data_IF_984140354099
#
_entry.id   IF_984140354099
#
_cell.length_a   1.000
_cell.length_b   1.000
_cell.length_c   1.000
_cell.angle_alpha   90.00
_cell.angle_beta   90.00
_cell.angle_gamma   90.00
#
_symmetry.space_group_name_H-M   'P 1'
#
loop_
_entity.id
_entity.type
_entity.pdbx_description
1 polymer ?
#
# COMPACT_ATOMS: atom_id res chain seq x y z
N UNK A 1 -5.46 -13.44 14.00
CA UNK A 1 -7.28 -14.15 14.01
C UNK A 1 -7.25 -13.37 12.70
N UNK A 2 -8.58 -14.45 12.06
CA UNK A 2 -9.47 -14.67 10.89
C UNK A 2 -10.96 -13.02 11.25
N UNK A 3 -10.32 -12.64 10.44
CA UNK A 3 -11.81 -11.54 10.69
C UNK A 3 -13.16 -11.61 10.03
N UNK A 4 -14.42 -11.22 10.60
CA UNK A 4 -15.40 -11.14 9.72
C UNK A 4 -15.88 -9.80 8.91
N UNK A 5 -16.57 -10.18 7.43
CA UNK A 5 -17.20 -9.13 7.09
C UNK A 5 -18.70 -8.72 7.90
N UNK A 6 -19.38 -7.60 7.80
CA UNK A 6 -20.38 -7.35 7.89
C UNK A 6 -21.36 -7.84 6.97
N UNK A 7 -22.32 -8.63 7.59
CA UNK A 7 -23.52 -9.50 6.74
C UNK A 7 -23.83 -8.93 5.28
N UNK A 8 -23.11 -9.55 4.58
CA UNK A 8 -23.67 -8.85 3.06
C UNK A 8 -25.17 -9.61 2.46
N UNK A 9 -25.44 -8.82 1.01
CA UNK A 9 -26.52 -9.19 0.39
C UNK A 9 -26.32 -10.79 -0.87
N UNK A 10 -26.82 -10.98 -1.20
CA UNK A 10 -26.43 -12.66 -1.85
C UNK A 10 -25.58 -12.23 -2.89
N UNK A 11 -25.75 -11.49 -3.80
CA UNK A 11 -24.93 -11.67 -5.04
C UNK A 11 -23.21 -11.06 -4.63
N UNK A 12 -23.41 -10.02 -3.45
CA UNK A 12 -21.98 -9.75 -3.34
C UNK A 12 -21.28 -10.46 -2.88
N UNK A 13 -21.98 -11.36 -1.66
CA UNK A 13 -21.18 -12.18 -0.99
C UNK A 13 -20.78 -13.63 -1.76
N UNK A 14 -21.64 -14.31 -2.73
CA UNK A 14 -21.31 -15.08 -3.74
C UNK A 14 -19.77 -14.31 -4.71
N UNK A 15 -19.85 -13.35 -4.83
CA UNK A 15 -18.64 -12.54 -5.89
C UNK A 15 -17.39 -12.84 -5.01
N UNK A 16 -17.87 -12.12 -3.96
CA UNK A 16 -16.35 -12.58 -2.78
C UNK A 16 -15.84 -13.64 -2.63
N UNK A 17 -16.84 -14.77 -2.78
CA UNK A 17 -16.72 -16.03 -2.15
C UNK A 17 -15.76 -16.95 -3.29
N UNK A 18 -16.34 -16.69 -4.98
CA UNK A 18 -16.14 -17.04 -5.61
C UNK A 18 -15.53 -16.53 -7.36
N UNK A 19 -16.35 -15.37 -6.86
CA UNK A 19 -15.88 -14.42 -8.22
C UNK A 19 -14.97 -13.80 -8.60
N UNK A 20 -13.96 -13.08 -7.23
CA UNK A 20 -13.54 -12.28 -7.60
C UNK A 20 -12.31 -12.73 -8.09
N UNK A 21 -11.58 -13.45 -8.20
CA UNK A 21 -10.32 -14.06 -8.67
C UNK A 21 -10.54 -14.57 -9.97
N UNK A 22 -11.82 -14.40 -10.03
CA UNK A 22 -11.69 -14.96 -11.76
C UNK A 22 -11.84 -13.61 -12.86
N UNK A 23 -12.27 -12.53 -11.74
CA UNK A 23 -12.11 -11.67 -12.67
C UNK A 23 -10.82 -10.70 -12.76
N UNK A 24 -10.37 -10.48 -13.89
CA UNK A 24 -9.27 -9.92 -14.04
C UNK A 24 -9.15 -8.34 -13.57
N UNK A 25 -7.71 -7.88 -12.95
CA UNK A 25 -7.87 -6.58 -12.09
C UNK A 25 -6.69 -7.02 -10.98
N UNK A 26 -6.65 -5.30 -10.75
CA UNK A 26 -5.70 -5.55 -9.04
C UNK A 26 -6.43 -4.89 -8.85
N UNK A 27 -6.89 -5.88 -7.16
CA UNK A 27 -7.38 -5.26 -6.42
C UNK A 27 -7.29 -6.18 -5.33
N UNK A 28 -7.04 -5.40 -4.42
CA UNK A 28 -6.82 -5.96 -2.71
C UNK A 28 -7.88 -7.17 -2.60
N UNK A 29 -7.51 -8.05 -1.75
CA UNK A 29 -8.74 -8.51 -1.34
C UNK A 29 -9.42 -8.16 0.28
N UNK A 30 -8.97 -7.06 0.66
CA UNK A 30 -9.14 -6.85 2.15
C UNK A 30 -9.51 -5.32 1.53
N UNK A 31 -9.08 -4.58 0.61
CA UNK A 31 -9.97 -3.94 0.15
C UNK A 31 -11.61 -3.87 -0.61
N UNK A 32 -11.40 -4.87 -1.14
CA UNK A 32 -13.03 -5.65 -2.03
C UNK A 32 -13.84 -5.94 -0.60
N UNK A 33 -13.87 -6.18 0.36
CA UNK A 33 -14.42 -6.69 1.49
C UNK A 33 -14.37 -5.25 2.06
N UNK A 34 -13.65 -4.46 2.31
CA UNK A 34 -13.86 -2.82 2.83
C UNK A 34 -15.62 -2.07 1.74
N UNK A 35 -14.69 -2.13 0.32
CA UNK A 35 -15.82 -1.80 -0.51
C UNK A 35 -16.94 -2.15 -0.41
N UNK A 36 -17.26 -3.65 -0.59
CA UNK A 36 -18.67 -4.04 -0.39
C UNK A 36 -19.55 -4.05 0.96
N UNK A 37 -18.53 -3.49 2.10
CA UNK A 37 -19.21 -3.74 3.54
C UNK A 37 -19.82 -2.44 3.49
N UNK A 38 -18.90 -1.01 2.74
CA UNK A 38 -19.13 -0.09 2.71
C UNK A 38 -20.38 0.45 1.98
N UNK A 39 -20.70 -0.32 0.57
CA UNK A 39 -22.10 -0.37 -0.16
C UNK A 39 -22.82 -0.83 0.77
N UNK A 40 -22.83 -1.97 1.36
CA UNK A 40 -23.91 -2.77 2.10
C UNK A 40 -24.06 -1.48 3.37
N UNK A 41 -23.23 -1.00 4.17
CA UNK A 41 -23.72 0.03 5.21
C UNK A 41 -24.22 0.91 5.02
N UNK A 42 -23.88 1.87 3.77
CA UNK A 42 -24.47 3.07 3.32
C UNK A 42 -26.05 2.63 2.85
N UNK A 43 -26.35 1.69 2.25
CA UNK A 43 -27.42 1.06 1.86
C UNK A 43 -28.17 0.69 2.73
N UNK A 44 -27.90 0.03 4.09
CA UNK A 44 -28.52 -0.19 5.04
C UNK A 44 -28.96 1.02 6.01
N UNK A 45 -28.02 2.19 5.87
CA UNK A 45 -28.21 3.57 6.66
C UNK A 45 -29.38 4.18 5.59
N UNK A 46 -30.17 4.27 4.39
CA UNK A 46 -30.76 4.15 3.77
C UNK A 46 -30.14 5.78 2.94
N UNK A 47 -29.29 5.65 2.74
CA UNK A 47 -28.50 6.70 2.15
C UNK A 47 -28.89 6.36 0.90
N UNK A 48 -29.37 7.80 0.11
CA UNK A 48 -30.18 7.40 -1.68
C UNK A 48 -29.00 7.80 -2.28
N UNK A 49 -28.76 7.31 -3.70
CA UNK A 49 -27.95 7.86 -4.63
C UNK A 49 -27.37 6.56 -5.52
N UNK A 50 -27.00 7.21 -6.54
CA UNK A 50 -26.63 6.18 -7.77
C UNK A 50 -25.06 5.77 -7.14
N UNK A 51 -23.84 4.51 -7.86
CA UNK A 51 -22.80 4.74 -7.89
C UNK A 51 -22.15 4.48 -8.70
N UNK A 52 -21.13 5.72 -8.97
CA UNK A 52 -19.89 5.12 -10.18
C UNK A 52 -18.99 5.37 -9.93
N UNK A 53 -18.03 4.23 -10.68
CA UNK A 53 -16.74 4.28 -11.10
C UNK A 53 -16.02 5.43 -12.01
N UNK A 54 -14.74 5.51 -12.04
CA UNK A 54 -14.30 5.78 -13.31
C UNK A 54 -12.83 4.73 -13.01
N UNK A 55 -12.33 4.28 -14.36
CA UNK A 55 -11.46 3.06 -14.53
C UNK A 55 -12.15 1.11 -13.90
N UNK A 56 -13.06 1.03 -15.17
CA UNK A 56 -13.39 0.10 -14.96
C UNK A 56 -12.64 -0.84 -14.98
N UNK A 57 -11.89 -1.08 -16.10
CA UNK A 57 -10.85 -2.43 -16.32
C UNK A 57 -11.59 -3.62 -16.85
N UNK A 58 -12.06 -4.91 -16.44
CA UNK A 58 -12.84 -5.46 -16.32
C UNK A 58 -13.88 -5.86 -15.65
N UNK A 59 -13.94 -5.09 -14.58
CA UNK A 59 -15.01 -5.10 -13.51
C UNK A 59 -14.90 -5.33 -12.49
N UNK A 60 -13.41 -5.40 -11.78
CA UNK A 60 -13.29 -5.88 -10.57
C UNK A 60 -13.48 -5.47 -9.29
N UNK A 61 -13.40 -3.93 -9.30
CA UNK A 61 -13.72 -3.25 -8.19
C UNK A 61 -15.41 -2.77 -8.24
N UNK A 62 -15.61 -2.70 -9.54
CA UNK A 62 -16.86 -2.28 -9.84
C UNK A 62 -18.00 -3.02 -9.36
N UNK A 63 -17.71 -4.45 -9.39
CA UNK A 63 -19.37 -5.24 -8.68
C UNK A 63 -18.94 -5.08 -7.80
N UNK A 64 -18.10 -4.70 -6.92
CA UNK A 64 -18.30 -5.23 -5.03
C UNK A 64 -18.95 -3.77 -4.61
N UNK A 65 -19.50 -2.87 -5.83
CA UNK A 65 -19.94 -1.47 -5.28
C UNK A 65 -21.34 -1.67 -6.30
N UNK A 66 -21.42 -2.61 -7.37
CA UNK A 66 -22.63 -2.50 -8.19
C UNK A 66 -23.83 -3.83 -8.31
N UNK A 67 -23.47 -5.08 -7.82
CA UNK A 67 -24.27 -5.61 -7.14
C UNK A 67 -25.20 -5.81 -6.04
N UNK A 68 -26.49 -6.20 -5.56
CA UNK A 68 -27.49 -5.94 -5.19
C UNK A 68 -28.13 -4.43 -4.68
N UNK A 69 -27.67 -3.55 -5.81
CA UNK A 69 -28.30 -2.48 -5.88
C UNK A 69 -29.90 -2.46 -5.94
N UNK A 70 -30.49 -1.34 -5.14
CA UNK A 70 -32.19 -1.10 -5.00
C UNK A 70 -32.52 -0.67 -6.92
N UNK A 71 -34.05 -1.37 -7.31
CA UNK A 71 -34.67 -0.90 -8.36
C UNK A 71 -33.82 0.53 -8.83
N UNK A 72 -34.15 1.15 -8.04
CA UNK A 72 -34.09 2.66 -8.15
C UNK A 72 -32.82 3.39 -8.49
N UNK A 73 -31.66 2.64 -8.02
CA UNK A 73 -30.14 3.20 -7.92
C UNK A 73 -29.41 2.42 -9.38
N UNK A 74 -28.85 3.33 -9.46
CA UNK A 74 -28.04 3.00 -11.04
C UNK A 74 -26.60 2.60 -10.57
N UNK A 75 -25.62 1.84 -11.30
CA UNK A 75 -23.97 1.57 -11.02
C UNK A 75 -24.04 2.68 -12.42
N UNK A 76 -22.53 3.69 -12.44
CA UNK A 76 -22.55 4.29 -13.50
C UNK A 76 -20.77 3.41 -13.89
N UNK A 77 -20.53 3.02 -15.37
CA UNK A 77 -19.57 2.79 -14.87
C UNK A 77 -18.63 3.70 -16.15
N UNK A 78 -17.58 4.01 -16.04
CA UNK A 78 -16.45 4.99 -16.80
C UNK A 78 -15.20 4.72 -17.29
N UNK A 79 -15.31 4.10 -18.22
CA UNK A 79 -13.88 3.87 -18.83
C UNK A 79 -13.57 4.02 -20.22
N UNK A 80 -12.45 4.16 -20.65
CA UNK A 80 -11.75 4.25 -21.87
C UNK A 80 -12.09 2.83 -22.82
N UNK A 81 -11.95 1.88 -22.23
CA UNK A 81 -11.59 0.47 -22.55
C UNK A 81 -10.95 0.26 -23.18
N UNK A 82 -11.21 -0.53 -24.61
CA UNK A 82 -10.74 -0.83 -25.90
C UNK A 82 -9.86 0.85 -26.86
N UNK A 83 -10.59 2.02 -25.93
CA UNK A 83 -9.78 3.09 -26.79
C UNK A 83 -8.63 3.56 -26.01
N UNK A 84 -7.62 2.85 -26.38
CA UNK A 84 -6.03 3.20 -25.76
C UNK A 84 -5.29 4.32 -26.52
N UNK A 85 -5.67 5.05 -27.07
CA UNK A 85 -5.75 6.47 -27.64
C UNK A 85 -5.71 7.87 -26.40
N UNK A 86 -6.83 6.87 -26.02
CA UNK A 86 -7.43 8.22 -24.84
C UNK A 86 -6.42 7.95 -23.50
N UNK A 87 -5.98 6.28 -23.30
CA UNK A 87 -5.48 5.90 -22.10
C UNK A 87 -3.89 6.76 -22.15
N UNK A 88 -4.13 8.43 -21.53
CA UNK A 88 -2.97 8.78 -21.43
C UNK A 88 -1.32 8.53 -21.03
N UNK A 89 -1.99 7.58 -19.88
CA UNK A 89 -0.47 7.25 -18.65
C UNK A 89 -0.17 5.60 -19.26
N UNK A 90 -0.77 4.74 -20.18
CA UNK A 90 -0.57 3.39 -20.48
C UNK A 90 -1.14 2.84 -19.14
N UNK A 91 -2.11 2.73 -18.02
CA UNK A 91 -2.27 1.75 -17.28
C UNK A 91 -3.27 1.01 -17.51
N UNK A 92 -3.44 -0.13 -17.57
CA UNK A 92 -4.50 -1.28 -17.75
C UNK A 92 -4.66 -1.44 -19.28
N UNK A 93 -5.68 -2.36 -19.53
CA UNK A 93 -6.44 -2.20 -20.63
C UNK A 93 -7.66 -2.81 -20.77
N UNK A 94 -8.35 -1.85 -20.39
CA UNK A 94 -9.76 -2.62 -20.28
C UNK A 94 -10.12 -2.92 -21.76
N UNK A 95 -11.26 -3.99 -21.12
CA UNK A 95 -12.26 -4.63 -22.59
C UNK A 95 -13.61 -4.40 -21.99
N UNK A 96 -14.43 -3.74 -23.20
CA UNK A 96 -15.89 -3.41 -22.27
C UNK A 96 -16.81 -4.51 -23.25
N UNK A 97 -16.68 -5.47 -23.72
CA UNK A 97 -16.88 -6.68 -23.85
C UNK A 97 -16.90 -7.77 -22.66
N UNK A 98 -16.01 -8.15 -22.35
CA UNK A 98 -14.94 -8.85 -21.18
C UNK A 98 -15.72 -8.39 -19.47
N UNK A 99 -16.37 -6.68 -19.67
CA UNK A 99 -16.81 -6.04 -18.69
C UNK A 99 -18.37 -6.80 -18.58
N UNK A 100 -18.97 -6.26 -20.07
CA UNK A 100 -20.70 -7.02 -19.75
C UNK A 100 -20.22 -8.12 -19.74
N UNK A 101 -19.50 -9.33 -20.13
CA UNK A 101 -19.71 -10.67 -19.81
C UNK A 101 -19.53 -10.99 -18.14
N UNK A 102 -18.66 -10.28 -17.57
CA UNK A 102 -18.62 -10.55 -16.39
C UNK A 102 -19.80 -9.86 -15.35
N UNK A 103 -20.46 -8.83 -15.76
CA UNK A 103 -21.59 -8.40 -15.16
C UNK A 103 -22.62 -8.98 -15.26
N UNK A 104 -22.82 -9.94 -16.52
CA UNK A 104 -23.75 -10.80 -16.74
C UNK A 104 -23.82 -11.75 -16.06
N UNK A 105 -22.26 -11.85 -15.67
CA UNK A 105 -21.98 -13.91 -15.08
C UNK A 105 -22.47 -13.75 -13.53
N UNK A 106 -22.36 -12.46 -12.90
CA UNK A 106 -22.18 -12.26 -11.70
C UNK A 106 -23.72 -11.32 -10.94
N UNK A 107 -24.74 -11.21 -12.15
CA UNK A 107 -25.78 -11.05 -12.11
C UNK A 107 -25.80 -9.41 -11.70
N UNK A 108 -25.19 -8.71 -12.33
CA UNK A 108 -25.14 -7.10 -12.59
C UNK A 108 -25.39 -6.79 -13.77
N UNK A 109 -26.28 -5.65 -14.19
CA UNK A 109 -26.38 -5.49 -15.72
C UNK A 109 -27.02 -4.67 -16.17
N UNK A 110 -29.06 -5.10 -15.36
CA UNK A 110 -29.50 -4.04 -15.48
C UNK A 110 -30.43 -2.86 -14.87
N UNK A 111 -29.42 -2.30 -14.48
CA UNK A 111 -29.05 -1.25 -13.53
C UNK A 111 -27.77 -0.78 -13.86
N UNK A 112 -26.74 -0.69 -14.73
CA UNK A 112 -25.71 -0.46 -15.03
C UNK A 112 -25.49 0.01 -16.36
N UNK A 113 -25.53 1.77 -16.31
CA UNK A 113 -24.86 2.57 -17.12
C UNK A 113 -23.64 2.62 -17.82
N UNK A 114 -22.92 2.21 -19.14
CA UNK A 114 -21.70 2.41 -19.68
C UNK A 114 -21.54 3.50 -20.02
N UNK A 115 -20.55 4.42 -19.85
CA UNK A 115 -19.92 5.76 -20.29
C UNK A 115 -18.41 5.30 -20.44
N UNK A 116 -18.62 5.19 -22.26
CA UNK A 116 -17.22 5.18 -22.99
C UNK A 116 -17.04 6.46 -23.32
N UNK A 117 -15.63 6.66 -22.32
CA UNK A 117 -15.02 8.05 -22.32
C UNK A 117 -13.48 8.41 -21.52
N UNK A 118 -12.90 9.06 -21.75
CA UNK A 118 -12.12 9.93 -21.15
C UNK A 118 -12.75 10.55 -20.24
N UNK A 119 -11.99 10.76 -18.14
CA UNK A 119 -12.80 11.37 -17.81
C UNK A 119 -12.59 12.61 -17.66
N UNK A 120 -11.68 13.22 -18.41
CA UNK A 120 -11.01 14.38 -18.77
C UNK A 120 -12.38 15.11 -19.68
N UNK A 121 -13.20 14.55 -20.78
CA UNK A 121 -13.97 14.96 -21.77
C UNK A 121 -15.81 14.59 -20.88
N UNK A 122 -16.18 13.66 -19.53
CA UNK A 122 -16.90 14.17 -19.36
C UNK A 122 -17.38 15.55 -18.63
N UNK A 123 -17.37 16.37 -18.80
CA UNK A 123 -17.93 17.80 -18.00
C UNK A 123 -18.20 18.05 -19.53
N UNK A 124 -17.32 18.29 -20.33
CA UNK A 124 -18.28 18.96 -21.95
C UNK A 124 -19.21 17.68 -22.40
N UNK A 125 -19.52 16.38 -21.32
CA UNK A 125 -20.01 15.59 -22.23
C UNK A 125 -21.38 16.23 -21.19
N UNK A 126 -21.68 16.85 -20.41
CA UNK A 126 -22.39 17.24 -19.68
C UNK A 126 -22.69 16.03 -18.37
N UNK A 127 -22.20 15.23 -17.99
CA UNK A 127 -22.13 14.14 -17.30
C UNK A 127 -22.55 15.47 -15.99
N UNK A 128 -21.54 16.02 -15.00
CA UNK A 128 -22.36 16.63 -13.91
C UNK A 128 -23.05 17.90 -14.50
N UNK A 129 -23.50 17.98 -15.26
CA UNK A 129 -24.78 18.80 -15.75
C UNK A 129 -26.46 18.34 -15.63
N UNK A 130 -25.97 16.74 -16.22
CA UNK A 130 -26.89 15.74 -15.88
C UNK A 130 -27.83 15.56 -14.84
N UNK A 131 -27.29 15.88 -13.38
CA UNK A 131 -28.04 16.38 -12.03
C UNK A 131 -27.89 14.62 -11.58
N UNK A 132 -27.13 14.23 -11.70
CA UNK A 132 -26.74 12.46 -11.64
C UNK A 132 -26.53 13.04 -10.14
N UNK A 133 -26.60 12.08 -8.97
CA UNK A 133 -26.29 12.26 -7.56
C UNK A 133 -26.09 10.98 -7.06
N UNK A 134 -24.38 10.64 -6.50
CA UNK A 134 -23.53 9.66 -6.40
C UNK A 134 -23.48 8.93 -4.89
N UNK A 135 -24.01 7.96 -4.18
CA UNK A 135 -23.60 7.95 -2.92
C UNK A 135 -22.35 6.98 -2.99
N UNK A 136 -21.75 6.65 -3.72
CA UNK A 136 -20.07 6.59 -3.66
C UNK A 136 -19.86 6.53 -4.90
N UNK A 137 -18.62 7.50 -5.39
CA UNK A 137 -18.16 7.30 -6.32
C UNK A 137 -15.96 6.93 -6.01
N UNK A 138 -16.71 5.97 -7.18
CA UNK A 138 -14.72 4.97 -7.19
C UNK A 138 -13.94 6.06 -8.16
N UNK A 139 -12.66 6.31 -7.66
CA UNK A 139 -11.54 7.10 -9.04
C UNK A 139 -10.61 5.77 -8.86
N UNK A 140 -10.34 5.22 -10.07
CA UNK A 140 -9.26 4.61 -10.74
C UNK A 140 -9.13 4.55 -11.71
N UNK A 141 -8.74 5.76 -12.38
CA UNK A 141 -8.90 6.19 -13.53
C UNK A 141 -7.38 6.63 -13.61
N UNK A 142 -6.86 7.48 -14.68
CA UNK A 142 -5.55 8.02 -15.21
C UNK A 142 -4.80 8.49 -13.61
N UNK A 143 -3.71 8.41 -13.33
CA UNK A 143 -2.63 8.30 -12.90
C UNK A 143 -1.36 9.20 -12.83
N UNK A 144 -2.05 10.76 -13.65
CA UNK A 144 -1.42 11.42 -13.52
C UNK A 144 -1.78 12.94 -12.75
N UNK A 145 -1.62 13.46 -11.92
CA UNK A 145 -1.58 14.75 -10.93
C UNK A 145 -3.50 14.91 -11.37
N UNK A 146 -2.55 15.33 -12.83
CA UNK A 146 -3.53 16.36 -13.58
C UNK A 146 -5.02 15.74 -13.60
N UNK A 147 -5.06 14.21 -13.92
CA UNK A 147 -6.33 13.62 -13.97
C UNK A 147 -6.95 13.47 -12.94
N UNK A 148 -6.26 12.94 -11.58
CA UNK A 148 -6.58 12.72 -10.19
C UNK A 148 -7.13 14.36 -9.89
N UNK A 149 -6.94 15.31 -10.03
CA UNK A 149 -7.63 16.69 -9.65
C UNK A 149 -8.92 16.91 -10.35
N UNK A 150 -9.03 16.45 -11.69
CA UNK A 150 -10.27 16.38 -12.33
C UNK A 150 -11.30 15.52 -11.55
N UNK A 151 -10.44 14.13 -11.47
CA UNK A 151 -11.58 13.11 -10.90
C UNK A 151 -12.43 13.62 -9.89
N UNK A 152 -11.31 14.07 -9.14
CA UNK A 152 -11.85 14.44 -7.49
C UNK A 152 -12.77 15.42 -7.50
N UNK A 153 -12.74 16.67 -8.92
CA UNK A 153 -13.73 17.59 -8.96
C UNK A 153 -14.64 17.26 -9.20
N UNK A 154 -15.02 16.37 -10.48
CA UNK A 154 -16.01 15.87 -10.77
C UNK A 154 -17.07 14.76 -9.50
N UNK A 155 -15.98 14.20 -9.16
CA UNK A 155 -16.87 13.59 -8.05
C UNK A 155 -17.29 14.74 -6.45
N UNK A 156 -16.50 15.28 -6.71
CA UNK A 156 -17.18 16.43 -5.74
C UNK A 156 -18.59 17.37 -5.43
N UNK A 157 -18.22 17.42 -6.98
CA UNK A 157 -19.57 17.93 -7.54
C UNK A 157 -20.38 17.39 -7.70
N UNK A 158 -21.01 15.75 -7.74
CA UNK A 158 -21.81 14.79 -7.96
C UNK A 158 -22.01 14.40 -6.93
N UNK A 159 -21.25 13.70 -5.79
CA UNK A 159 -21.51 13.07 -4.86
C UNK A 159 -22.43 13.86 -3.56
N UNK A 160 -23.50 12.88 -3.34
CA UNK A 160 -24.72 13.21 -2.21
C UNK A 160 -23.62 14.02 -0.77
N UNK A 161 -24.74 14.80 -0.38
CA UNK A 161 -23.65 14.97 1.20
C UNK A 161 -23.58 14.22 2.14
N UNK A 162 -24.40 12.52 2.34
CA UNK A 162 -23.94 11.82 2.91
C UNK A 162 -23.33 10.75 2.46
N UNK A 163 -22.32 10.85 0.98
CA UNK A 163 -21.85 10.04 0.10
C UNK A 163 -20.70 10.41 0.49
N UNK A 164 -19.89 9.29 -0.05
CA UNK A 164 -18.74 8.98 -0.19
C UNK A 164 -17.56 9.07 -1.24
N UNK A 165 -16.30 9.36 -1.33
CA UNK A 165 -15.19 9.15 -2.49
C UNK A 165 -14.07 8.39 -2.32
N UNK A 166 -14.01 7.17 -3.26
CA UNK A 166 -12.92 6.27 -3.22
C UNK A 166 -11.62 6.57 -3.89
N UNK A 167 -10.77 6.83 -3.41
CA UNK A 167 -9.73 7.26 -4.40
C UNK A 167 -8.46 6.07 -4.49
N UNK A 168 -8.29 5.27 -5.42
CA UNK A 168 -7.76 4.55 -5.66
C UNK A 168 -5.80 4.40 -6.11
N UNK A 169 -4.78 3.88 -5.59
CA UNK A 169 -3.33 4.11 -6.22
C UNK A 169 -3.01 5.68 -5.16
N UNK A 170 -3.12 5.96 -4.31
CA UNK A 170 -2.70 6.95 -2.86
C UNK A 170 -1.36 6.42 -2.62
N UNK A 171 -1.25 4.67 -2.49
CA UNK A 171 -0.16 4.57 -1.77
C UNK A 171 0.83 3.74 -2.62
N UNK A 172 0.36 4.05 -4.12
CA UNK A 172 1.00 2.96 -5.20
C UNK A 172 2.72 3.68 -5.56
N UNK A 173 3.70 3.22 -5.55
CA UNK A 173 4.88 4.16 -5.91
C UNK A 173 5.32 4.17 -7.21
N UNK A 174 4.49 3.61 -8.30
CA UNK A 174 4.69 3.14 -9.44
C UNK A 174 3.45 4.66 -9.78
N UNK A 175 2.52 5.27 -9.29
CA UNK A 175 1.54 5.72 -9.87
C UNK A 175 1.30 7.67 -8.82
N UNK A 176 2.73 7.59 -8.71
CA UNK A 176 2.49 9.29 -7.61
C UNK A 176 2.23 9.72 -7.98
N UNK A 177 1.76 10.64 -9.30
CA UNK A 177 0.30 11.06 -10.24
C UNK A 177 -0.53 11.58 -8.86
N UNK A 178 -1.33 10.68 -8.17
CA UNK A 178 -2.42 10.37 -7.29
C UNK A 178 -1.91 10.98 -6.26
N UNK A 179 -1.45 10.83 -5.55
CA UNK A 179 -1.19 11.42 -4.06
C UNK A 179 -0.77 13.26 -4.47
N UNK A 180 0.54 13.14 -5.43
CA UNK A 180 0.30 14.58 -5.58
C UNK A 180 -0.95 14.96 -6.12
N UNK A 181 -1.69 14.45 -6.96
CA UNK A 181 -2.90 15.13 -7.17
C UNK A 181 -3.81 15.18 -6.35
N UNK A 182 -3.78 14.21 -5.48
CA UNK A 182 -4.72 14.60 -4.12
C UNK A 182 -4.22 15.80 -3.12
N UNK A 183 -3.05 16.25 -3.02
CA UNK A 183 -2.75 17.11 -2.21
C UNK A 183 -2.76 18.33 -2.96
N UNK A 184 -2.64 18.44 -4.72
CA UNK A 184 -2.98 19.70 -5.30
C UNK A 184 -4.35 20.28 -5.05
N UNK A 185 -5.50 19.03 -5.13
CA UNK A 185 -6.60 19.35 -5.03
C UNK A 185 -6.99 19.96 -3.24
N UNK A 186 -6.61 19.59 -2.53
CA UNK A 186 -6.75 19.50 -1.27
C UNK A 186 -6.13 21.12 -1.04
N UNK A 187 -5.24 21.52 -1.62
CA UNK A 187 -4.27 22.47 -1.34
C UNK A 187 -5.36 23.73 -2.46
N UNK A 188 -6.39 23.17 -3.17
CA UNK A 188 -6.26 24.14 -4.19
C UNK A 188 -7.75 24.21 -3.74
N UNK A 189 -8.20 23.95 -2.58
CA UNK A 189 -9.48 24.41 -1.75
C UNK A 189 -11.01 23.23 -2.08
N UNK A 190 -10.23 22.11 -2.19
CA UNK A 190 -10.98 21.14 -2.54
C UNK A 190 -11.61 20.48 -1.01
N UNK A 191 -13.46 20.37 -1.57
CA UNK A 191 -13.95 20.22 -0.03
C UNK A 191 -13.99 19.17 0.44
N UNK A 192 -13.89 18.08 -0.17
CA UNK A 192 -13.49 16.15 0.07
C UNK A 192 -12.75 16.37 1.16
N UNK A 193 -12.90 15.56 2.76
CA UNK A 193 -12.44 15.28 3.35
C UNK A 193 -11.62 13.64 3.47
N UNK A 194 -10.53 14.05 3.99
CA UNK A 194 -9.72 12.36 3.90
C UNK A 194 -10.26 11.68 5.62
N UNK A 195 -10.67 10.63 5.33
CA UNK A 195 -11.70 9.86 6.38
C UNK A 195 -10.67 8.42 6.79
N UNK A 196 -10.76 7.71 5.91
CA UNK A 196 -10.11 6.19 5.83
C UNK A 196 -9.35 5.98 4.90
N UNK A 197 -8.42 5.09 5.12
CA UNK A 197 -7.15 4.12 4.60
C UNK A 197 -7.31 3.26 4.78
N UNK A 198 -7.98 2.12 3.54
CA UNK A 198 -7.57 0.76 3.44
C UNK A 198 -6.24 0.79 2.60
N UNK A 199 -6.05 -0.57 2.40
CA UNK A 199 -4.72 -1.04 1.42
C UNK A 199 -5.30 -0.78 0.07
N UNK A 200 -4.15 0.61 -0.39
CA UNK A 200 -3.98 1.36 -1.59
C UNK A 200 -5.55 2.16 -1.33
N UNK A 201 -6.29 1.97 -1.11
CA UNK A 201 -7.54 3.11 -1.66
C UNK A 201 -7.78 4.04 -0.23
N UNK A 202 -7.44 5.12 -0.31
CA UNK A 202 -8.35 6.55 0.44
C UNK A 202 -9.73 6.63 -0.05
N UNK A 203 -10.67 6.89 1.15
CA UNK A 203 -12.04 6.82 1.30
C UNK A 203 -12.27 8.47 2.02
N UNK A 204 -12.86 9.49 1.10
CA UNK A 204 -12.97 10.68 1.31
C UNK A 204 -14.19 11.12 2.15
N UNK A 205 -14.88 11.81 2.68
CA UNK A 205 -15.88 12.07 3.14
C UNK A 205 -16.65 13.89 2.20
N UNK A 206 -17.65 14.09 2.25
CA UNK A 206 -17.96 15.35 1.81
C UNK A 206 -18.04 16.80 2.87
N UNK A 207 -17.81 16.43 4.00
CA UNK A 207 -17.74 17.29 5.32
C UNK A 207 -16.94 16.60 6.27
N UNK A 208 -16.18 17.48 7.43
CA UNK A 208 -15.68 17.20 8.42
C UNK A 208 -16.34 15.49 9.62
N UNK A 209 -18.11 16.63 9.17
CA UNK A 209 -18.55 15.84 9.93
C UNK A 209 -18.39 14.12 9.13
N UNK A 210 -19.16 14.10 8.02
CA UNK A 210 -19.54 12.97 7.50
C UNK A 210 -18.01 12.00 7.59
N UNK A 211 -16.77 12.58 7.73
CA UNK A 211 -15.54 11.90 7.70
C UNK A 211 -15.53 10.89 9.14
N UNK A 212 -16.09 11.70 10.10
CA UNK A 212 -16.10 11.18 11.49
C UNK A 212 -17.53 10.20 11.89
N UNK A 213 -18.16 10.38 10.58
CA UNK A 213 -19.46 9.37 10.57
C UNK A 213 -18.68 8.00 9.64
N UNK A 214 -17.94 8.03 8.56
CA UNK A 214 -17.70 7.69 7.88
C UNK A 214 -16.32 6.65 8.96
N UNK A 215 -15.31 7.27 9.41
CA UNK A 215 -14.78 6.26 10.58
C UNK A 215 -15.42 5.36 11.73
N UNK A 216 -16.40 6.41 12.27
CA UNK A 216 -17.21 5.42 12.94
C UNK A 216 -18.13 4.00 12.52
N UNK A 217 -18.58 4.26 11.42
CA UNK A 217 -19.00 3.21 10.50
C UNK A 217 -18.55 2.37 10.29
N UNK A 218 -16.82 2.60 9.72
CA UNK A 218 -15.89 1.65 9.62
C UNK A 218 -15.59 0.97 11.14
N UNK A 219 -15.23 1.47 11.98
CA UNK A 219 -15.10 1.42 13.40
C UNK A 219 -16.16 -0.04 13.71
N UNK A 220 -17.44 0.10 13.54
CA UNK A 220 -18.67 -0.52 13.86
C UNK A 220 -18.58 -1.93 13.05
N UNK A 221 -18.65 -1.77 11.80
CA UNK A 221 -18.33 -2.56 10.70
C UNK A 221 -17.46 -3.41 10.44
N UNK A 222 -16.05 -3.33 10.81
CA UNK A 222 -14.92 -3.41 10.70
C UNK A 222 -13.64 -3.36 11.47
N UNK A 223 -14.35 -4.08 12.88
CA UNK A 223 -13.58 -3.83 14.38
C UNK A 223 -12.28 -4.50 14.20
N UNK A 224 -12.58 -5.49 13.65
CA UNK A 224 -11.10 -6.37 13.37
C UNK A 224 -10.12 -5.79 12.13
N UNK A 225 -10.48 -5.29 11.22
CA UNK A 225 -9.39 -4.40 10.47
C UNK A 225 -8.51 -3.15 10.65
N UNK A 226 -8.98 -2.84 11.45
CA UNK A 226 -8.38 -1.49 12.53
C UNK A 226 -6.50 -1.71 12.73
N UNK A 227 -5.58 -0.96 11.99
CA UNK A 227 -4.30 -0.83 12.52
C UNK A 227 -4.09 0.08 13.20
N UNK A 228 -4.46 0.91 12.66
CA UNK A 228 -3.91 2.81 13.31
C UNK A 228 -5.32 3.46 13.53
N UNK A 229 -5.47 4.39 14.49
CA UNK A 229 -6.76 5.27 14.65
C UNK A 229 -5.58 6.73 14.67
N UNK A 230 -6.44 7.74 14.48
CA UNK A 230 -6.16 9.38 14.19
C UNK A 230 -4.76 9.38 13.58
N UNK A 231 -4.39 9.18 12.58
CA UNK A 231 -3.01 8.82 11.62
C UNK A 231 -3.04 10.59 10.52
N UNK A 232 -1.80 11.46 10.87
CA UNK A 232 -2.49 12.62 10.52
C UNK A 232 -2.26 12.59 8.94
N UNK A 233 -3.20 13.42 8.08
CA UNK A 233 -2.73 13.12 6.46
C UNK A 233 -3.28 14.41 6.47
N UNK A 234 -2.66 15.55 5.88
CA UNK A 234 -2.74 16.94 4.98
C UNK A 234 -4.01 17.60 6.04
N UNK A 235 -3.94 17.51 7.27
CA UNK A 235 -4.17 18.30 8.14
C UNK A 235 -5.69 17.66 8.73
N UNK A 236 -6.01 16.71 8.39
CA UNK A 236 -7.00 15.48 9.05
C UNK A 236 -6.87 14.38 9.22
N UNK A 237 -7.74 13.83 10.61
CA UNK A 237 -7.05 12.78 11.19
C UNK A 237 -7.78 11.64 10.59
N UNK A 238 -7.46 10.80 10.05
CA UNK A 238 -8.16 9.24 9.34
C UNK A 238 -7.42 8.33 9.94
N UNK A 239 -8.14 7.41 9.71
CA UNK A 239 -8.19 5.83 10.15
C UNK A 239 -7.51 4.99 9.24
N UNK A 240 -6.62 4.51 10.12
CA UNK A 240 -5.43 3.04 9.08
C UNK A 240 -6.27 1.52 9.41
N UNK A 241 -6.54 1.04 7.95
CA UNK A 241 -7.25 -0.28 7.73
C UNK A 241 -6.22 -1.23 6.77
N UNK A 242 -6.08 -2.34 7.53
CA UNK A 242 -4.89 -2.94 6.96
C UNK A 242 -5.50 -4.37 6.29
N UNK A 243 -4.69 -5.53 6.18
CA UNK A 243 -4.88 -6.72 5.20
C UNK A 243 -5.15 -7.87 6.59
N UNK A 244 -6.54 -8.19 6.55
CA UNK A 244 -6.78 -9.44 7.02
C UNK A 244 -7.38 -10.39 6.01
N UNK A 245 -7.14 -11.63 7.02
CA UNK A 245 -7.82 -13.10 6.95
C UNK A 245 -9.46 -12.65 6.99
N UNK A 246 -10.04 -12.42 5.91
CA UNK A 246 -11.93 -12.57 5.72
C UNK A 246 -12.61 -13.67 5.66
N UNK A 247 -13.29 -13.93 6.59
CA UNK A 247 -15.00 -14.81 6.38
C UNK A 247 -15.89 -14.17 5.86
N UNK A 248 -16.40 -13.97 4.72
CA UNK A 248 -17.75 -13.41 3.78
C UNK A 248 -18.68 -14.15 4.85
N UNK A 249 -19.59 -13.31 5.43
CA UNK A 249 -21.00 -13.53 5.95
C UNK A 249 -22.32 -12.93 5.18
N UNK A 250 -22.67 -14.18 4.43
CA UNK A 250 -23.93 -14.24 3.64
C UNK A 250 -25.41 -13.61 4.69
N UNK A 251 -26.39 -13.28 4.19
CA UNK A 251 -27.81 -13.33 4.46
C UNK A 251 -28.27 -14.91 4.54
N UNK A 252 -27.46 -15.62 3.53
CA UNK A 252 -27.55 -17.39 3.98
C UNK A 252 -27.33 -17.89 5.05
N UNK A 253 -26.69 -17.34 5.61
CA UNK A 253 -25.80 -17.59 7.33
C UNK A 253 -24.37 -18.11 7.40
N UNK A 254 -24.35 -17.84 5.75
CA UNK A 254 -22.84 -18.96 5.81
C UNK A 254 -21.55 -18.68 6.17
N UNK A 255 -20.39 -18.78 6.51
CA UNK A 255 -19.69 -17.64 6.49
C UNK A 255 -18.20 -18.54 5.72
N UNK A 256 -17.75 -17.95 5.00
CA UNK A 256 -16.81 -18.58 3.68
C UNK A 256 -15.64 -17.84 3.79
N UNK A 257 -14.65 -18.04 3.21
CA UNK A 257 -13.51 -17.47 3.10
C UNK A 257 -13.38 -17.10 1.89
N UNK A 258 -12.91 -15.43 1.67
CA UNK A 258 -12.78 -14.57 0.39
C UNK A 258 -12.07 -15.52 -0.26
N UNK A 259 -12.04 -16.14 -1.54
CA UNK A 259 -11.92 -16.63 -2.41
C UNK A 259 -10.43 -16.34 -3.11
N UNK A 260 -9.05 -16.86 -2.86
CA UNK A 260 -7.61 -16.13 -2.99
C UNK A 260 -6.56 -16.22 -1.85
N UNK A 261 -7.63 -15.90 -0.50
CA UNK A 261 -7.24 -16.12 0.74
C UNK A 261 -5.93 -16.90 0.90
N UNK A 262 -6.45 -18.19 0.67
CA UNK A 262 -5.69 -19.42 0.86
C UNK A 262 -4.78 -19.20 -0.34
N UNK A 263 -4.76 -19.22 -1.51
CA UNK A 263 -4.12 -19.29 -2.10
C UNK A 263 -2.40 -17.86 -2.04
N UNK A 264 -3.26 -16.61 -1.39
CA UNK A 264 -2.31 -15.74 -1.31
C UNK A 264 -1.12 -16.09 0.16
N UNK A 265 -1.92 -16.73 1.40
CA UNK A 265 -1.50 -17.39 2.68
C UNK A 265 -0.63 -18.16 2.14
N UNK A 266 -1.00 -19.11 1.06
CA UNK A 266 0.22 -20.31 0.92
C UNK A 266 0.99 -19.70 0.09
N UNK A 267 0.98 -18.42 -0.75
CA UNK A 267 2.11 -18.23 -1.15
C UNK A 267 3.20 -17.24 -0.18
N UNK A 268 2.52 -16.48 0.72
CA UNK A 268 2.90 -15.69 1.56
C UNK A 268 4.13 -16.65 2.61
N UNK A 269 3.32 -18.05 2.75
CA UNK A 269 3.90 -18.63 3.96
C UNK A 269 5.30 -19.50 2.77
N UNK A 270 5.00 -19.81 1.33
CA UNK A 270 6.41 -20.13 0.57
C UNK A 270 7.17 -18.92 0.73
N UNK A 271 7.04 -17.91 0.58
CA UNK A 271 7.66 -16.87 0.52
C UNK A 271 8.56 -16.09 1.64
N UNK A 272 8.13 -16.47 2.71
CA UNK A 272 8.69 -16.38 3.81
C UNK A 272 9.42 -17.66 4.39
N UNK A 273 9.19 -18.92 3.96
CA UNK A 273 10.03 -19.96 4.05
C UNK A 273 11.40 -19.77 3.44
N UNK A 274 11.43 -19.49 1.70
CA UNK A 274 11.97 -18.59 0.82
C UNK A 274 13.13 -17.50 1.26
N UNK A 275 12.51 -16.59 1.77
CA UNK A 275 13.73 -15.99 3.14
C UNK A 275 14.13 -16.08 4.36
N UNK A 276 13.25 -17.25 4.66
CA UNK A 276 14.34 -17.79 6.10
C UNK A 276 15.41 -18.58 5.30
N UNK A 277 15.44 -19.21 4.37
CA UNK A 277 16.36 -20.36 3.87
C UNK A 277 17.78 -19.14 3.84
N UNK A 278 17.07 -18.14 2.73
CA UNK A 278 17.91 -16.99 2.42
C UNK A 278 19.15 -16.62 3.43
N UNK A 279 18.15 -16.01 4.46
CA UNK A 279 18.71 -15.84 5.94
C UNK A 279 19.54 -17.00 6.25
N UNK A 280 19.23 -18.21 6.57
CA UNK A 280 20.18 -19.02 7.23
C UNK A 280 21.13 -19.37 6.46
N UNK A 281 21.34 -19.04 5.13
CA UNK A 281 22.38 -19.34 4.27
C UNK A 281 23.66 -18.33 4.38
N UNK A 282 22.51 -16.66 4.08
CA UNK A 282 23.72 -15.50 4.51
C UNK A 282 24.35 -15.22 5.91
N UNK A 283 24.07 -16.33 7.05
CA UNK A 283 24.59 -16.10 8.17
C UNK A 283 25.29 -16.96 8.99
N UNK A 284 25.42 -18.58 7.83
CA UNK A 284 26.28 -19.63 7.43
C UNK A 284 27.49 -18.89 7.25
N UNK A 285 27.24 -18.35 5.55
CA UNK A 285 28.61 -17.38 4.87
C UNK A 285 28.75 -16.68 6.44
N UNK A 286 28.59 -15.33 6.78
CA UNK A 286 28.82 -14.65 7.69
C UNK A 286 30.15 -15.07 8.43
N UNK A 287 29.13 -16.71 9.37
CA UNK A 287 30.27 -17.01 10.70
C UNK A 287 31.35 -17.78 9.51
N UNK A 288 31.16 -18.08 8.11
CA UNK A 288 32.66 -18.87 7.87
C UNK A 288 33.51 -17.70 7.53
N UNK A 289 33.03 -16.10 7.07
CA UNK A 289 34.10 -15.32 7.20
C UNK A 289 34.78 -15.00 8.39
N UNK A 290 33.64 -14.81 8.93
CA UNK A 290 34.17 -14.80 10.50
C UNK A 290 35.71 -15.53 11.17
N UNK A 291 35.23 -16.99 10.72
CA UNK A 291 36.19 -17.88 11.21
C UNK A 291 37.45 -17.53 10.33
N UNK A 292 37.53 -17.42 9.32
CA UNK A 292 38.24 -16.51 8.43
C UNK A 292 39.21 -15.49 8.61
N UNK A 293 38.96 -14.66 9.21
CA UNK A 293 39.09 -13.09 9.62
C UNK A 293 39.65 -13.46 10.85
N UNK A 294 39.16 -14.22 11.69
CA UNK A 294 40.09 -15.15 13.23
C UNK A 294 41.38 -15.68 13.10
N UNK A 295 41.46 -16.43 11.79
CA UNK A 295 42.48 -17.37 11.50
C UNK A 295 43.61 -16.18 10.71
N UNK A 296 42.82 -15.70 9.85
CA UNK A 296 43.80 -14.83 9.56
C UNK A 296 44.69 -13.10 10.30
N UNK A 297 43.89 -12.87 11.57
CA UNK A 297 44.51 -12.59 12.81
C UNK A 297 45.36 -13.13 13.22
N UNK A 298 45.48 -14.30 13.91
CA UNK A 298 46.23 -15.37 14.32
C UNK A 298 47.25 -15.33 13.44
N UNK A 299 47.22 -15.99 11.71
CA UNK A 299 48.54 -15.87 11.24
C UNK A 299 49.00 -14.56 11.08
N UNK A 300 48.56 -13.17 11.42
CA UNK A 300 49.47 -12.06 11.34
C UNK A 300 49.89 -11.79 12.35
N UNK A 301 49.16 -12.37 13.82
CA UNK A 301 50.08 -12.13 15.03
C UNK A 301 51.35 -13.35 15.34
N UNK A 302 50.89 -13.77 14.75
CA UNK A 302 52.13 -15.24 14.24
C UNK A 302 53.45 -14.59 13.97
N UNK A 303 53.14 -14.03 12.68
CA UNK A 303 54.10 -13.31 11.81
C UNK A 303 54.76 -11.81 12.41
N UNK A 304 54.25 -11.26 12.85
CA UNK A 304 54.50 -10.14 13.66
C UNK A 304 55.69 -10.90 14.89
N UNK A 305 55.27 -11.41 15.19
CA UNK A 305 55.89 -11.94 17.04
C UNK A 305 57.05 -12.73 15.99
N UNK A 306 57.12 -13.43 14.90
CA UNK A 306 58.73 -13.97 14.20
C UNK A 306 59.55 -13.26 13.89
N UNK A 307 58.40 -11.97 12.88
CA UNK A 307 59.58 -10.39 12.89
C UNK A 307 60.02 -9.91 13.90
N UNK A 308 59.54 -10.02 14.59
CA UNK A 308 60.12 -9.14 15.93
C UNK A 308 60.90 -9.90 16.75
N UNK A 309 61.01 -11.25 16.84
CA UNK A 309 62.12 -12.14 16.87
C UNK A 309 63.27 -12.00 16.14
N UNK A 310 63.34 -12.19 14.98
CA UNK A 310 64.30 -12.17 13.95
C UNK A 310 64.96 -10.72 13.72
N UNK A 311 64.75 -9.30 14.21
CA UNK A 311 65.20 -8.31 14.31
C UNK A 311 65.35 -8.23 15.55
N UNK A 312 65.19 -8.22 16.66
CA UNK A 312 66.03 -8.70 18.18
C UNK A 312 68.09 -9.03 17.72
N UNK A 313 67.96 -9.74 17.32
CA UNK A 313 69.40 -10.13 17.01
C UNK A 313 70.34 -8.70 15.79
N UNK A 314 69.93 -8.88 15.31
CA UNK A 314 70.34 -7.65 14.24
C UNK A 314 70.31 -6.14 14.95
N UNK A 315 68.89 -5.66 16.04
CA UNK A 315 69.16 -4.54 17.03
C UNK A 315 70.54 -4.83 17.61
N UNK A 316 70.40 -5.82 18.64
CA UNK A 316 71.45 -5.85 19.52
C UNK A 316 72.85 -5.94 18.87
N UNK A 317 73.36 -6.14 17.33
CA UNK A 317 74.48 -6.22 16.75
C UNK A 317 74.75 -4.73 16.68
N UNK A 318 73.20 -4.09 16.09
CA UNK A 318 73.38 -2.71 15.37
C UNK A 318 73.76 -1.87 16.67
N UNK A 319 73.40 -2.02 17.68
CA UNK A 319 73.90 -1.35 19.06
C UNK A 319 74.60 -1.64 19.69
N UNK A 320 75.54 -2.05 19.51
CA UNK A 320 77.13 -2.67 19.81
C UNK A 320 78.27 -2.16 19.29
N UNK A 321 77.41 -1.93 17.49
CA UNK A 321 78.63 -1.07 16.26
C UNK A 321 77.87 0.70 16.52
N UNK A 322 76.95 0.93 17.02
CA UNK A 322 76.67 2.28 16.78
C UNK A 322 76.01 2.58 18.20
N UNK A 323 76.52 2.87 19.23
CA UNK A 323 76.34 3.44 20.80
C UNK A 323 75.37 4.22 20.81
N UNK A 324 74.74 5.26 19.91
CA UNK A 324 73.77 6.50 20.37
C UNK A 324 72.52 5.71 19.61
N UNK A 325 72.55 4.46 19.18
CA UNK A 325 71.43 4.11 18.82
C UNK A 325 70.59 3.18 19.97
N UNK A 326 71.33 2.45 20.87
CA UNK A 326 70.67 2.41 22.08
C UNK A 326 70.01 3.27 22.76
N UNK A 327 70.18 4.86 22.86
CA UNK A 327 68.99 5.21 23.74
C UNK A 327 67.84 5.47 22.96
N UNK A 328 67.00 4.73 24.35
CA UNK A 328 65.69 5.02 24.33
C UNK A 328 64.94 6.45 23.71
N UNK A 329 64.61 6.16 22.33
CA UNK A 329 63.37 7.10 22.05
C UNK A 329 61.86 7.16 22.60
N UNK A 330 62.29 7.36 23.59
CA UNK A 330 60.75 7.84 24.28
C UNK A 330 59.60 8.73 23.93
N UNK A 331 59.85 9.48 23.33
CA UNK A 331 59.00 10.59 22.85
C UNK A 331 57.97 10.14 21.72
N UNK A 332 58.72 9.37 21.10
CA UNK A 332 57.59 9.03 19.61
C UNK A 332 56.81 8.50 19.75
N UNK A 333 56.92 7.04 20.70
CA UNK A 333 55.89 6.16 20.81
C UNK A 333 54.55 6.67 21.60
N UNK A 334 54.91 7.99 22.23
CA UNK A 334 53.54 8.36 23.01
C UNK A 334 52.40 9.07 22.15
N UNK A 335 53.28 9.82 21.62
CA UNK A 335 52.46 10.60 20.19
C UNK A 335 51.64 9.75 19.24
N UNK A 336 52.12 8.72 18.87
CA UNK A 336 51.46 7.67 18.34
C UNK A 336 50.09 6.39 18.42
N UNK A 337 50.67 6.34 19.95
CA UNK A 337 49.51 5.87 20.80
C UNK A 337 48.54 6.78 20.97
N UNK A 338 48.72 8.33 21.03
CA UNK A 338 47.43 8.87 21.54
C UNK A 338 46.83 9.26 20.46
N UNK A 339 47.11 9.31 19.14
CA UNK A 339 46.55 9.66 17.94
C UNK A 339 45.74 8.31 17.25
N UNK A 340 46.59 7.24 17.86
CA UNK A 340 45.44 5.87 17.32
C UNK A 340 44.41 5.88 18.06
N UNK A 341 44.39 6.08 19.81
CA UNK A 341 43.39 6.22 20.35
C UNK A 341 42.02 6.93 20.34
N UNK A 342 42.76 8.12 19.49
CA UNK A 342 41.43 9.25 19.53
C UNK A 342 40.79 8.43 18.21
N UNK A 343 41.27 7.89 17.39
CA UNK A 343 40.77 7.66 15.97
C UNK A 343 39.47 6.33 16.15
N UNK A 344 39.81 5.70 17.73
CA UNK A 344 38.67 4.19 17.81
C UNK A 344 38.02 5.18 19.04
N UNK A 345 38.33 6.20 19.83
CA UNK A 345 36.97 7.07 20.37
C UNK A 345 35.76 7.41 19.53
N UNK A 346 35.56 7.85 18.73
CA UNK A 346 34.88 8.38 17.76
C UNK A 346 33.69 7.33 16.98
N UNK A 347 33.88 6.17 16.64
CA UNK A 347 33.15 5.31 16.04
C UNK A 347 31.98 4.40 17.18
N UNK A 348 32.46 4.71 18.33
CA UNK A 348 31.10 4.23 19.41
C UNK A 348 30.53 5.00 20.10
N UNK A 349 30.02 6.48 19.47
CA UNK A 349 29.05 7.42 19.65
C UNK A 349 28.37 7.53 18.79
N UNK A 350 27.56 6.53 17.52
CA UNK A 350 26.16 7.61 17.00
C UNK A 350 25.40 5.72 16.90
N UNK A 351 25.44 4.98 17.92
CA UNK A 351 24.54 4.07 18.53
C UNK A 351 23.49 4.08 19.70
N UNK A 352 22.83 5.08 19.43
CA UNK A 352 21.73 5.33 20.65
C UNK A 352 21.19 6.79 20.40
N UNK A 353 19.91 6.40 19.20
CA UNK A 353 18.52 7.37 19.45
C UNK A 353 18.24 6.12 18.81
N UNK A 354 16.63 5.44 19.26
CA UNK A 354 15.63 5.66 20.33
C UNK A 354 14.37 5.46 19.64
N UNK A 355 13.19 4.59 20.34
CA UNK A 355 12.43 5.04 20.38
C UNK A 355 11.62 4.37 19.14
#
# INVERSE_FOLDING_TARGET
MTAFTPVLPELTAGYLRTGLHQVKGWLNVSTAVYLSGVEAAQRGAGVSGDVAEIGIHHGKSFLCLALDLPADQRAVAIDVFDDQAANLDQSGRGDREIFEQNLATYGGGDNVDIVQSSSLDLEQAGFVAAGRRFRIFSIDGGHTDQITVNDLRIAERTVVDDGLVVLDDVLNRHWLGVITGLFSYLGDGGSLVPAVLVPNKLILATSADQAKHCRAMFAEQFPDGLEKADVPLAGHQIDVYGDRPWLVRGEDGRSEPVTGHELMATITAARLAELEQQLRSARAELDTTRRQLDTTHRQLAATRQQLRAAAQPLYRRAARRLPWLARPVRPVFRRVRAVVRRSRGSSDRDGSLGG
#
